data_IF_936905491193
#
_entry.id   IF_936905491193
#
_cell.length_a   1.000
_cell.length_b   1.000
_cell.length_c   1.000
_cell.angle_alpha   90.00
_cell.angle_beta   90.00
_cell.angle_gamma   90.00
#
_symmetry.space_group_name_H-M   'P 1'
#
loop_
_entity.id
_entity.type
_entity.pdbx_description
1 polymer ?
#
# COMPACT_ATOMS: atom_id res chain seq x y z
N UNK A 1 0.27 -10.12 -11.67
CA UNK A 1 1.13 -10.06 -10.84
C UNK A 1 1.08 -10.83 -9.85
N UNK A 2 0.14 -11.82 -9.39
CA UNK A 2 -0.16 -12.37 -8.07
C UNK A 2 0.47 -13.13 -7.56
N UNK A 3 1.53 -14.01 -8.03
CA UNK A 3 2.70 -14.66 -7.39
C UNK A 3 4.08 -13.70 -6.93
N UNK A 4 3.65 -11.98 -7.79
CA UNK A 4 5.34 -11.40 -7.02
C UNK A 4 4.25 -10.83 -5.87
N UNK A 5 3.11 -10.53 -6.17
CA UNK A 5 2.26 -9.90 -4.73
C UNK A 5 2.64 -10.50 -3.72
N UNK A 6 2.51 -11.98 -3.74
CA UNK A 6 2.22 -13.18 -2.84
C UNK A 6 3.11 -13.25 -2.61
N UNK A 7 4.44 -13.10 -2.78
CA UNK A 7 5.92 -13.51 -2.75
C UNK A 7 6.21 -12.04 -1.56
N UNK A 8 5.76 -11.40 -2.26
CA UNK A 8 5.91 -9.63 -1.11
C UNK A 8 5.32 -9.40 -0.32
N UNK A 9 4.07 -10.01 0.15
CA UNK A 9 3.39 -10.75 1.05
C UNK A 9 4.12 -11.59 2.33
N UNK A 10 4.69 -12.42 1.61
CA UNK A 10 5.57 -13.53 2.47
C UNK A 10 7.03 -12.64 3.02
N UNK A 11 7.39 -12.05 2.54
CA UNK A 11 8.46 -11.24 2.90
C UNK A 11 7.83 -10.21 3.85
N UNK A 12 6.74 -9.22 3.67
CA UNK A 12 6.62 -8.53 4.61
C UNK A 12 5.86 -9.08 5.78
N UNK A 13 5.35 -10.44 6.51
CA UNK A 13 5.01 -11.28 6.78
C UNK A 13 5.65 -11.84 7.57
N UNK A 14 7.93 -12.23 6.87
CA UNK A 14 8.63 -12.14 7.82
C UNK A 14 9.18 -11.27 8.31
N UNK A 15 8.69 -9.93 8.29
CA UNK A 15 9.15 -8.93 8.96
C UNK A 15 10.39 -7.86 8.00
N UNK A 16 10.35 -8.47 7.05
CA UNK A 16 10.83 -7.09 5.83
C UNK A 16 10.41 -6.04 5.93
N UNK A 17 11.31 -4.85 5.50
CA UNK A 17 10.62 -3.45 5.02
C UNK A 17 10.64 -3.46 3.84
N UNK A 18 10.04 -4.02 3.02
CA UNK A 18 10.16 -3.61 1.76
C UNK A 18 8.98 -2.99 0.79
N UNK A 19 9.34 -2.03 -0.60
CA UNK A 19 8.44 -1.15 -0.80
C UNK A 19 8.12 -2.01 -2.43
N UNK A 20 7.04 -2.36 -2.74
CA UNK A 20 6.62 -2.30 -4.06
C UNK A 20 7.05 -1.51 -5.14
N UNK A 21 7.35 -1.63 -6.22
CA UNK A 21 7.28 -0.39 -7.17
C UNK A 21 7.05 -1.53 -8.48
N UNK A 22 6.40 -1.04 -9.67
CA UNK A 22 6.35 -1.05 -10.83
C UNK A 22 7.47 -0.78 -12.25
N UNK A 23 7.49 -1.40 -13.05
CA UNK A 23 8.60 -1.07 -13.85
C UNK A 23 8.01 -1.66 -15.41
N UNK A 24 7.70 -0.78 -16.53
CA UNK A 24 6.81 -1.40 -17.66
C UNK A 24 7.77 -2.34 -18.40
N UNK A 25 9.30 -2.23 -18.34
CA UNK A 25 10.19 -2.88 -18.88
C UNK A 25 9.62 -3.14 -20.67
N UNK A 26 9.46 -1.38 -20.82
CA UNK A 26 8.62 -1.14 -22.48
C UNK A 26 10.17 -0.76 -23.10
N UNK A 27 10.62 -1.77 -23.99
CA UNK A 27 11.35 -1.93 -25.24
C UNK A 27 11.15 -0.87 -26.68
N UNK A 28 9.87 -0.75 -26.80
CA UNK A 28 9.18 0.04 -28.12
C UNK A 28 8.74 0.85 -27.89
N UNK A 29 8.47 1.60 -29.10
CA UNK A 29 7.39 3.08 -29.05
C UNK A 29 6.02 2.92 -28.87
N UNK A 30 5.52 3.40 -28.47
CA UNK A 30 3.80 3.79 -28.71
C UNK A 30 3.13 2.97 -27.39
N UNK A 31 3.65 2.05 -26.25
CA UNK A 31 3.03 0.89 -25.34
C UNK A 31 2.77 1.87 -24.51
N UNK A 32 2.67 3.19 -24.37
CA UNK A 32 2.27 3.93 -23.01
C UNK A 32 0.89 4.23 -22.72
N UNK A 33 0.18 3.94 -24.14
CA UNK A 33 -0.91 4.50 -24.18
C UNK A 33 -2.51 3.28 -23.89
N UNK A 34 -1.64 2.53 -23.31
CA UNK A 34 -2.78 1.03 -22.85
C UNK A 34 -2.55 0.70 -21.97
N UNK A 35 -4.17 1.27 -21.30
CA UNK A 35 -5.06 1.23 -20.20
C UNK A 35 -4.60 0.04 -18.99
N UNK A 36 -3.67 -1.00 -19.35
CA UNK A 36 -2.89 -2.14 -18.47
C UNK A 36 -1.39 -1.87 -18.26
N UNK A 37 -1.24 -0.93 -18.41
CA UNK A 37 0.26 -0.62 -17.73
C UNK A 37 0.29 -0.25 -16.46
N UNK A 38 0.97 -0.62 -15.55
CA UNK A 38 1.36 -0.07 -13.95
C UNK A 38 2.33 1.04 -14.32
N UNK A 39 2.01 2.12 -13.45
CA UNK A 39 2.66 3.14 -13.22
C UNK A 39 3.21 3.32 -11.62
N UNK A 40 3.79 3.75 -10.61
CA UNK A 40 4.24 4.53 -9.81
C UNK A 40 3.92 5.91 -9.52
N UNK A 41 2.92 5.87 -8.38
CA UNK A 41 2.73 7.33 -8.36
C UNK A 41 2.74 7.15 -6.84
N UNK A 42 3.91 8.69 -6.90
CA UNK A 42 5.03 9.09 -6.15
C UNK A 42 4.32 10.28 -4.91
N UNK A 43 4.45 10.13 -3.68
CA UNK A 43 4.34 11.32 -2.98
C UNK A 43 5.82 11.88 -2.88
N UNK A 44 6.05 12.90 -3.72
CA UNK A 44 7.24 13.08 -3.68
C UNK A 44 6.97 15.29 -3.21
N UNK A 45 8.31 15.69 -2.48
CA UNK A 45 7.85 17.29 -2.09
C UNK A 45 8.08 18.09 -3.48
N UNK A 46 8.76 17.67 -4.67
CA UNK A 46 8.23 18.31 -5.54
C UNK A 46 8.61 17.24 -6.50
N UNK A 47 8.81 17.85 -8.00
CA UNK A 47 9.32 16.74 -8.88
C UNK A 47 10.33 16.93 -9.74
N UNK A 48 11.62 17.15 -9.04
CA UNK A 48 12.94 16.90 -9.51
C UNK A 48 13.21 15.11 -9.03
N UNK A 49 14.19 14.86 -9.97
CA UNK A 49 14.71 13.58 -9.64
C UNK A 49 14.92 12.79 -8.46
N UNK A 50 15.84 13.87 -7.32
CA UNK A 50 15.70 13.29 -6.17
C UNK A 50 15.03 13.20 -5.23
N UNK A 51 14.03 14.15 -5.52
CA UNK A 51 12.66 14.00 -4.64
C UNK A 51 11.73 13.04 -4.96
N UNK A 52 12.03 12.65 -5.62
CA UNK A 52 11.19 11.56 -6.46
C UNK A 52 11.75 10.02 -5.96
N UNK A 53 12.98 10.04 -6.18
CA UNK A 53 13.55 9.03 -5.31
C UNK A 53 13.90 8.27 -4.38
N UNK A 54 13.46 9.83 -3.12
CA UNK A 54 13.43 10.06 -1.73
C UNK A 54 12.08 9.40 -1.51
N UNK A 55 10.82 9.65 -2.21
CA UNK A 55 9.75 9.69 -1.94
C UNK A 55 9.57 7.73 -1.79
N UNK A 56 9.95 7.29 -3.39
CA UNK A 56 10.33 5.86 -3.68
C UNK A 56 11.08 5.09 -2.38
N UNK A 57 11.82 5.64 -2.41
CA UNK A 57 12.63 4.73 -0.94
C UNK A 57 12.23 4.78 0.35
N UNK A 58 11.33 5.94 0.96
CA UNK A 58 10.92 5.74 1.66
C UNK A 58 9.50 5.07 1.94
N UNK A 59 8.90 4.33 0.80
CA UNK A 59 7.93 3.57 0.70
C UNK A 59 6.79 4.54 0.10
N UNK A 60 6.77 5.80 0.12
CA UNK A 60 5.91 6.98 -0.19
C UNK A 60 5.17 6.79 -1.50
N UNK A 61 4.59 5.99 -1.80
CA UNK A 61 4.36 5.85 -3.06
C UNK A 61 3.20 4.46 -3.34
N UNK A 62 2.23 4.07 -4.33
CA UNK A 62 1.36 3.25 -4.78
C UNK A 62 1.48 3.05 -5.96
N UNK A 63 0.78 1.82 -6.17
CA UNK A 63 0.81 1.19 -7.80
C UNK A 63 0.29 1.59 -8.11
N UNK A 64 -0.25 1.59 -9.51
CA UNK A 64 -1.64 1.82 -10.62
C UNK A 64 -1.77 1.78 -11.99
N UNK A 65 -2.66 1.12 -12.20
CA UNK A 65 -2.82 1.48 -13.82
C UNK A 65 -3.83 2.33 -14.15
N UNK A 66 -4.18 3.35 -13.22
CA UNK A 66 -5.49 4.36 -13.60
C UNK A 66 -6.45 4.77 -12.40
N UNK A 67 -6.49 4.27 -11.37
CA UNK A 67 -7.01 4.79 -10.37
C UNK A 67 -6.46 5.24 -9.18
N UNK A 68 -7.00 6.42 -8.44
CA UNK A 68 -5.98 6.59 -7.44
C UNK A 68 -6.58 5.92 -5.94
N UNK A 69 -5.87 5.74 -5.17
CA UNK A 69 -5.64 4.92 -3.86
C UNK A 69 -4.81 5.99 -3.03
N UNK A 70 -5.55 5.63 -1.40
CA UNK A 70 -4.70 6.47 -0.76
C UNK A 70 -4.94 6.03 0.34
N UNK A 71 -3.82 5.54 1.35
CA UNK A 71 -3.89 4.94 2.85
C UNK A 71 -3.07 5.38 3.35
N UNK A 72 -3.93 5.89 4.75
CA UNK A 72 -3.66 6.50 5.88
C UNK A 72 -3.50 5.73 6.85
N UNK A 73 -2.81 5.98 8.22
CA UNK A 73 -2.83 5.57 9.68
C UNK A 73 -2.97 6.58 10.54
N UNK A 74 -3.65 6.94 11.20
CA UNK A 74 -4.17 8.05 12.34
C UNK A 74 -4.19 7.76 13.55
N UNK A 75 -3.30 8.14 14.72
CA UNK A 75 -3.47 7.72 16.01
C UNK A 75 -3.60 9.21 16.57
N UNK A 76 -4.33 9.40 17.52
CA UNK A 76 -4.59 11.03 18.56
C UNK A 76 -4.53 11.62 17.76
N UNK A 77 -5.14 11.76 16.22
CA UNK A 77 -5.75 12.40 14.76
C UNK A 77 -4.39 13.04 13.98
N UNK A 78 -3.58 12.16 15.21
CA UNK A 78 -1.94 12.43 13.58
C UNK A 78 -2.19 11.60 12.70
N UNK A 79 -1.86 11.51 11.45
CA UNK A 79 -2.15 10.86 10.28
C UNK A 79 -0.71 10.81 9.70
N UNK A 80 -0.52 9.69 9.61
CA UNK A 80 0.83 9.08 8.70
C UNK A 80 0.35 8.21 7.57
N UNK A 81 0.82 8.49 6.19
CA UNK A 81 0.75 8.16 4.82
C UNK A 81 1.60 6.34 5.37
N UNK A 82 1.09 5.90 3.46
CA UNK A 82 1.96 5.04 3.52
C UNK A 82 3.53 4.92 3.55
N UNK A 83 4.18 3.79 3.50
CA UNK A 83 5.98 3.41 3.62
C UNK A 83 6.16 4.16 5.28
N UNK A 84 5.02 4.36 6.06
CA UNK A 84 5.85 4.73 7.48
C UNK A 84 5.42 3.29 8.16
N UNK A 85 5.74 4.10 9.98
CA UNK A 85 5.20 2.92 10.45
C UNK A 85 4.64 4.06 11.82
N UNK A 86 3.51 3.42 12.28
CA UNK A 86 2.93 3.70 13.86
C UNK A 86 3.71 2.66 14.72
N UNK A 87 4.54 3.57 15.47
CA UNK A 87 5.45 3.18 17.05
C UNK A 87 4.26 3.30 18.15
N UNK A 88 4.38 1.95 19.22
CA UNK A 88 3.86 2.16 20.32
C UNK A 88 2.26 2.38 20.38
N UNK A 89 1.68 1.91 19.50
CA UNK A 89 0.34 2.07 19.62
C UNK A 89 -0.72 0.80 19.61
N UNK A 90 -1.35 0.51 20.33
CA UNK A 90 -2.53 -0.92 20.23
C UNK A 90 -3.80 -0.73 19.83
N UNK A 91 -3.83 0.54 18.78
CA UNK A 91 -4.65 0.59 18.36
C UNK A 91 -4.46 1.46 16.48
N UNK A 92 -5.19 1.77 15.37
CA UNK A 92 -4.90 2.39 14.41
C UNK A 92 -5.91 2.68 13.76
N UNK A 93 -6.77 4.17 13.24
CA UNK A 93 -7.28 4.51 12.50
C UNK A 93 -7.13 4.67 11.40
N UNK A 94 -7.49 3.50 10.82
CA UNK A 94 -6.97 3.41 8.71
C UNK A 94 -8.43 4.23 8.34
N UNK A 95 -7.37 5.09 7.28
CA UNK A 95 -8.27 5.69 6.28
C UNK A 95 -7.91 5.78 4.85
N UNK A 96 -8.78 4.94 3.93
CA UNK A 96 -8.98 4.47 2.44
C UNK A 96 -9.57 5.19 1.49
N UNK A 97 -9.02 6.04 0.39
CA UNK A 97 -9.77 6.91 -0.15
C UNK A 97 -9.62 6.18 -1.46
N UNK A 98 -10.18 6.36 -2.39
CA UNK A 98 -10.12 5.71 -3.87
C UNK A 98 -10.96 7.03 -4.87
N UNK A 99 -10.62 7.01 -5.94
CA UNK A 99 -11.19 7.32 -7.17
C UNK A 99 -10.56 7.80 -8.67
N UNK A 100 -11.49 7.79 -9.70
CA UNK A 100 -11.30 6.85 -10.77
C UNK A 100 -11.11 5.13 -10.92
N UNK A 101 -11.90 5.10 -10.51
CA UNK A 101 -12.35 3.02 -10.07
C UNK A 101 -13.32 3.12 -11.32
N UNK A 102 -12.81 2.03 -11.79
CA UNK A 102 -13.93 1.20 -13.02
C UNK A 102 -15.08 0.75 -11.98
N UNK A 103 -16.02 0.76 -12.93
CA UNK A 103 -17.23 -0.01 -12.68
C UNK A 103 -17.21 -1.70 -12.15
N UNK A 104 -17.91 -2.05 -11.75
CA UNK A 104 -17.84 -3.20 -11.01
C UNK A 104 -16.10 -3.48 -10.04
N UNK A 105 -15.59 -2.29 -10.00
CA UNK A 105 -14.21 -2.78 -8.90
C UNK A 105 -14.53 -3.05 -7.54
N UNK A 106 -13.93 -3.79 -6.62
CA UNK A 106 -13.89 -3.96 -5.32
C UNK A 106 -12.45 -3.12 -4.63
N UNK A 107 -12.67 -2.59 -3.71
CA UNK A 107 -11.89 -1.95 -2.76
C UNK A 107 -11.26 -3.76 -2.15
N UNK A 108 -9.90 -3.44 -1.17
CA UNK A 108 -9.87 -4.54 -0.62
C UNK A 108 -8.71 -4.08 0.72
N UNK A 109 -8.95 -3.88 1.77
CA UNK A 109 -7.69 -3.40 2.75
C UNK A 109 -7.64 -4.84 3.16
N UNK A 110 -6.20 -4.94 3.85
CA UNK A 110 -5.73 -5.85 3.82
C UNK A 110 -4.27 -5.99 5.41
N UNK A 111 -4.93 -6.91 6.22
CA UNK A 111 -3.57 -6.65 7.48
C UNK A 111 -3.23 -8.23 7.09
N UNK A 112 -1.54 -8.36 6.94
CA UNK A 112 -0.81 -9.36 6.93
C UNK A 112 -1.28 -10.44 5.84
N UNK A 113 -1.86 -10.02 4.91
CA UNK A 113 -1.67 -10.79 3.66
C UNK A 113 -3.35 -11.65 3.39
N UNK A 114 -4.22 -11.20 4.84
CA UNK A 114 -5.54 -11.78 5.09
C UNK A 114 -6.50 -9.79 4.49
N UNK A 115 -7.85 -10.07 3.96
CA UNK A 115 -8.24 -9.12 3.65
C UNK A 115 -9.53 -8.89 5.08
N UNK A 116 -9.20 -8.01 5.75
CA UNK A 116 -9.45 -7.10 6.80
C UNK A 116 -11.09 -6.08 6.49
N UNK A 117 -10.94 -5.59 5.51
CA UNK A 117 -12.64 -5.27 4.13
C UNK A 117 -12.48 -5.49 3.60
N UNK A 118 -13.64 -5.73 2.74
CA UNK A 118 -13.75 -5.80 1.54
C UNK A 118 -15.67 -5.05 1.28
N UNK A 119 -15.46 -4.47 -0.44
CA UNK A 119 -16.51 -3.62 -0.66
C UNK A 119 -15.98 -3.47 -2.12
N UNK A 120 -17.36 -2.96 -2.35
CA UNK A 120 -17.29 -2.76 -3.91
C UNK A 120 -17.30 -1.10 -3.84
N UNK A 121 -16.22 -0.70 -4.72
CA UNK A 121 -15.77 0.62 -5.04
C UNK A 121 -16.49 1.18 -6.10
N UNK A 122 -17.43 2.24 -5.87
CA UNK A 122 -17.60 3.20 -6.98
C UNK A 122 -16.77 3.96 -7.31
N UNK A 123 -17.11 4.68 -8.40
CA UNK A 123 -15.98 5.60 -9.19
C UNK A 123 -14.98 6.31 -8.28
N UNK A 124 -15.55 6.72 -6.65
CA UNK A 124 -15.03 7.36 -6.25
C UNK A 124 -15.23 7.07 -4.34
N UNK A 125 -14.88 7.05 -3.69
CA UNK A 125 -15.08 6.90 -2.15
C UNK A 125 -14.01 6.83 -1.21
N UNK A 126 -14.63 6.27 -0.12
CA UNK A 126 -13.46 6.64 1.08
C UNK A 126 -14.18 5.52 2.42
N UNK A 127 -13.25 4.93 2.94
CA UNK A 127 -14.08 4.49 4.19
C UNK A 127 -12.94 4.43 5.64
N UNK A 128 -13.06 4.29 6.33
CA UNK A 128 -12.71 4.40 7.84
C UNK A 128 -12.56 2.68 8.36
N UNK A 129 -11.58 2.33 9.56
CA UNK A 129 -11.74 1.32 10.08
C UNK A 129 -10.57 1.10 10.96
N UNK A 130 -11.47 1.04 12.31
CA UNK A 130 -10.08 0.75 13.73
C UNK A 130 -9.91 -0.42 13.83
N UNK A 131 -8.42 -0.38 13.87
CA UNK A 131 -7.86 -1.95 13.99
C UNK A 131 -6.94 -2.12 15.21
N UNK A 132 -7.39 -2.83 15.95
CA UNK A 132 -6.11 -3.69 17.10
C UNK A 132 -5.06 -4.18 16.14
N UNK A 133 -4.24 -3.33 16.88
CA UNK A 133 -2.06 -3.61 16.15
C UNK A 133 -1.75 -4.33 17.17
N UNK A 134 -0.93 -5.51 16.44
CA UNK A 134 -0.15 -6.50 17.04
C UNK A 134 0.86 -6.19 16.45
N UNK A 135 2.22 -6.69 17.03
CA UNK A 135 3.75 -6.53 16.51
C UNK A 135 4.03 -7.40 15.24
N UNK A 136 4.62 -6.66 14.48
CA UNK A 136 5.05 -6.81 13.14
C UNK A 136 3.57 -6.52 12.21
N UNK A 137 2.11 -5.87 12.45
CA UNK A 137 1.46 -5.75 11.81
C UNK A 137 2.01 -4.62 10.46
N UNK A 138 1.36 -5.18 9.41
CA UNK A 138 1.52 -3.92 8.36
C UNK A 138 -0.05 -3.95 7.72
N UNK A 139 -0.23 -3.01 6.61
CA UNK A 139 -1.30 -2.64 6.28
C UNK A 139 -1.35 -2.47 4.89
N UNK A 140 -1.82 -2.89 3.61
CA UNK A 140 -1.92 -2.57 2.29
C UNK A 140 -3.29 -2.36 1.90
N UNK A 141 -3.70 -1.46 1.32
CA UNK A 141 -5.23 -1.07 0.25
C UNK A 141 -4.35 -2.05 -1.02
N UNK A 142 -6.09 -2.30 -2.00
CA UNK A 142 -6.22 -3.00 -2.93
C UNK A 142 -7.08 -2.66 -4.01
N UNK A 143 -7.09 -1.99 -4.64
CA UNK A 143 -8.27 -1.69 -6.42
C UNK A 143 -8.18 -2.82 -6.79
N UNK A 144 -9.34 -3.83 -7.07
CA UNK A 144 -9.16 -5.12 -8.15
C UNK A 144 -10.46 -4.43 -8.94
N UNK A 145 -9.88 -5.04 -10.40
CA UNK A 145 -11.27 -4.89 -11.58
C UNK A 145 -12.04 -5.99 -11.06
N UNK A 146 -13.30 -5.90 -11.96
CA UNK A 146 -14.28 -6.76 -11.92
C UNK A 146 -13.92 -8.45 -12.47
N UNK A 147 -12.91 -8.48 -13.01
CA UNK A 147 -12.15 -9.66 -13.56
C UNK A 147 -10.79 -10.43 -12.60
N UNK A 148 -10.78 -9.19 -11.40
CA UNK A 148 -9.97 -10.16 -10.16
C UNK A 148 -8.59 -9.26 -10.16
N UNK A 149 -8.33 -8.43 -11.87
CA UNK A 149 -7.29 -8.05 -12.01
C UNK A 149 -6.72 -6.34 -11.17
N UNK A 150 -5.63 -6.68 -10.81
CA UNK A 150 -4.78 -5.68 -9.65
C UNK A 150 -5.07 -4.13 -10.64
N UNK A 151 -5.77 -3.47 -10.24
CA UNK A 151 -5.84 -1.88 -10.52
C UNK A 151 -4.95 -1.20 -10.01
N UNK A 152 -4.81 -1.36 -8.56
CA UNK A 152 -4.21 -0.17 -7.80
C UNK A 152 -3.90 -1.34 -6.42
N UNK A 153 -2.59 -0.83 -6.04
CA UNK A 153 -1.47 -1.09 -4.39
C UNK A 153 -0.96 -0.23 -4.10
N UNK A 154 -1.52 -0.06 -2.07
CA UNK A 154 -0.33 1.23 -1.85
C UNK A 154 0.71 0.02 -1.32
N UNK A 155 2.14 1.23 -1.22
CA UNK A 155 3.18 0.43 -0.28
C UNK A 155 1.96 0.42 1.74
N UNK A 156 3.13 -0.67 2.24
CA UNK A 156 2.35 -0.63 3.48
C UNK A 156 2.88 0.46 4.41
N UNK A 157 1.74 0.41 5.34
CA UNK A 157 2.17 0.94 6.70
C UNK A 157 2.16 0.23 7.33
N UNK A 158 3.31 0.27 8.08
CA UNK A 158 3.64 -0.94 9.01
C UNK A 158 2.88 -0.23 10.51
N UNK A 159 2.82 -1.32 11.35
CA UNK A 159 2.73 -0.91 13.00
C UNK A 159 3.00 -2.31 14.04
N UNK A 160 2.79 -1.57 15.24
CA UNK A 160 3.37 -2.69 16.46
C UNK A 160 4.56 -2.55 16.58
N UNK A 161 5.20 -2.38 18.23
CA UNK A 161 6.28 -2.80 18.11
C UNK A 161 7.48 -3.37 17.62
N UNK A 162 9.07 -2.78 17.26
CA UNK A 162 9.62 -3.84 16.70
C UNK A 162 10.11 -5.07 17.33
N UNK A 163 9.87 -6.51 16.57
CA UNK A 163 10.52 -7.61 16.88
C UNK A 163 12.00 -7.42 18.00
N UNK A 164 12.57 -6.49 17.80
CA UNK A 164 14.14 -6.46 17.91
C UNK A 164 14.49 -5.81 19.14
N UNK A 165 12.69 -5.14 19.95
CA UNK A 165 13.05 -4.08 21.51
C UNK A 165 13.10 -4.95 22.20
N UNK A 166 12.70 -6.24 22.34
CA UNK A 166 12.69 -7.15 23.55
C UNK A 166 13.50 -8.99 23.12
N UNK A 167 14.79 -8.60 24.07
CA UNK A 167 15.52 -9.77 24.39
C UNK A 167 16.13 -10.12 23.27
N UNK A 168 17.61 -9.84 22.90
CA UNK A 168 18.60 -10.36 22.37
C UNK A 168 19.57 -10.59 24.20
N UNK A 169 18.60 -11.80 24.70
CA UNK A 169 19.47 -12.44 25.52
C UNK A 169 20.24 -13.46 24.58
N UNK A 170 21.31 -13.34 24.31
CA UNK A 170 22.47 -14.03 23.82
C UNK A 170 22.55 -15.21 24.59
N UNK A 171 22.68 -16.82 24.97
CA UNK A 171 23.41 -17.62 25.67
C UNK A 171 24.74 -17.98 25.85
#
# INVERSE_FOLDING_TARGET
>A
NEYARRLWFDWLNAGHVLFATAGTDVHGHGVYRRADVGFNVVYADNLSQAAILAGIAAGRSYLSSGPTLHLTAAVDGAAIPTGQRLAGQSEAQLRVAWDDCPPGATLHVIERGADIARQDADAAGEITLTRAVASNTWFVAELRGPDGALLAITNPIFAGPNIDEGELTVP
#
